data_IF_722227844599
#
_entry.id   IF_722227844599
#
_cell.length_a   1.000
_cell.length_b   1.000
_cell.length_c   1.000
_cell.angle_alpha   90.00
_cell.angle_beta   90.00
_cell.angle_gamma   90.00
#
_symmetry.space_group_name_H-M   'P 1'
#
loop_
_entity.id
_entity.type
_entity.pdbx_description
1 polymer ?
#
# COMPACT_ATOMS: atom_id res chain seq x y z
N UNK A 1 34.47 6.37 -3.28
CA UNK A 1 33.84 4.93 -2.70
C UNK A 1 32.59 4.15 -3.75
N UNK A 2 32.56 3.82 -4.80
CA UNK A 2 31.31 3.16 -5.86
C UNK A 2 30.62 2.19 -5.18
N UNK A 3 29.38 2.72 -4.22
CA UNK A 3 28.05 1.96 -4.68
C UNK A 3 27.63 1.48 -5.83
N UNK A 4 28.12 0.50 -6.66
CA UNK A 4 27.23 -0.05 -7.70
C UNK A 4 26.38 -0.87 -7.15
N UNK A 5 25.20 -0.29 -7.63
CA UNK A 5 23.61 -1.03 -7.31
C UNK A 5 23.56 -1.82 -7.81
N UNK A 6 23.38 -3.02 -7.25
CA UNK A 6 22.98 -4.56 -7.99
C UNK A 6 21.71 -4.78 -7.42
N UNK A 7 21.18 -4.11 -8.90
CA UNK A 7 19.52 -3.36 -9.06
C UNK A 7 19.45 -3.93 -10.39
N UNK A 8 19.59 -5.42 -10.44
CA UNK A 8 18.46 -5.86 -11.71
C UNK A 8 17.25 -7.00 -11.13
N UNK A 9 17.78 -7.17 -10.11
CA UNK A 9 16.67 -8.56 -9.60
C UNK A 9 15.56 -7.95 -9.00
N UNK A 10 15.80 -6.64 -8.01
CA UNK A 10 14.83 -6.46 -7.10
C UNK A 10 13.80 -5.61 -7.63
N UNK A 11 14.46 -4.87 -8.92
CA UNK A 11 13.12 -4.01 -9.55
C UNK A 11 11.95 -4.44 -10.14
N UNK A 12 12.13 -6.77 -10.65
CA UNK A 12 11.04 -6.71 -11.42
C UNK A 12 10.17 -7.69 -10.38
N UNK A 13 10.92 -7.94 -9.38
CA UNK A 13 10.33 -8.64 -7.89
C UNK A 13 9.13 -7.31 -7.34
N UNK A 14 9.63 -6.32 -7.22
CA UNK A 14 9.14 -4.62 -6.17
C UNK A 14 8.20 -4.57 -7.49
N UNK A 15 8.15 -4.11 -8.86
CA UNK A 15 7.55 -4.46 -9.60
C UNK A 15 6.21 -5.10 -9.81
N UNK A 16 6.37 -7.04 -9.77
CA UNK A 16 5.19 -7.41 -9.81
C UNK A 16 5.03 -7.05 -8.10
N UNK A 17 5.54 -7.08 -7.16
CA UNK A 17 4.37 -6.82 -6.09
C UNK A 17 3.74 -5.94 -6.10
N UNK A 18 4.07 -4.87 -6.61
CA UNK A 18 3.26 -3.48 -7.00
C UNK A 18 2.06 -3.15 -7.82
N UNK A 19 2.30 -4.39 -8.73
CA UNK A 19 1.37 -3.75 -9.77
C UNK A 19 0.14 -5.63 -9.20
N UNK A 20 0.98 -6.31 -8.49
CA UNK A 20 0.03 -7.21 -8.14
C UNK A 20 -1.42 -6.76 -7.09
N UNK A 21 -0.57 -5.51 -5.94
CA UNK A 21 -0.97 -5.12 -5.27
C UNK A 21 -2.28 -4.03 -5.82
N UNK A 22 -1.64 -3.15 -6.35
CA UNK A 22 -2.90 -2.16 -7.29
C UNK A 22 -3.95 -2.76 -7.56
N UNK A 23 -3.78 -4.02 -8.51
CA UNK A 23 -4.51 -4.73 -9.09
C UNK A 23 -5.48 -5.46 -8.16
N UNK A 24 -5.23 -5.98 -6.80
CA UNK A 24 -6.08 -6.04 -5.66
C UNK A 24 -6.67 -5.27 -5.65
N UNK A 25 -6.17 -4.00 -5.30
CA UNK A 25 -6.72 -2.70 -4.29
C UNK A 25 -7.83 -1.96 -5.34
N UNK A 26 -7.61 -2.03 -6.61
CA UNK A 26 -8.51 -1.87 -7.60
C UNK A 26 -9.66 -2.51 -7.61
N UNK A 27 -10.05 -3.41 -7.46
CA UNK A 27 -10.94 -4.50 -7.25
C UNK A 27 -12.00 -4.69 -5.69
N UNK A 28 -11.35 -3.61 -4.70
CA UNK A 28 -11.75 -3.96 -3.07
C UNK A 28 -12.26 -2.43 -3.09
N UNK A 29 -11.11 -1.87 -3.46
CA UNK A 29 -11.49 -0.24 -2.93
C UNK A 29 -11.72 0.46 -4.05
N UNK A 30 -12.93 1.63 -3.53
CA UNK A 30 -14.09 2.50 -3.48
C UNK A 30 -13.94 3.14 -2.71
N UNK A 31 -13.07 4.28 -3.61
CA UNK A 31 -12.46 5.86 -3.22
C UNK A 31 -13.61 6.84 -4.01
N UNK A 32 -14.26 7.50 -3.02
CA UNK A 32 -15.21 8.39 -3.51
C UNK A 32 -14.82 9.57 -4.64
N UNK A 33 -14.95 9.36 -5.61
CA UNK A 33 -14.40 10.38 -6.68
C UNK A 33 -16.06 11.49 -7.16
N UNK A 34 -15.60 13.22 -7.61
CA UNK A 34 -16.23 13.00 -7.71
C UNK A 34 -16.47 13.13 -9.81
N UNK A 35 -17.01 13.70 -10.55
CA UNK A 35 -17.34 13.67 -12.19
C UNK A 35 -15.96 14.17 -12.18
N UNK A 36 -16.11 15.60 -11.82
CA UNK A 36 -15.00 16.67 -11.95
C UNK A 36 -13.59 16.59 -11.28
N UNK A 37 -13.36 15.45 -10.70
CA UNK A 37 -11.92 15.46 -10.40
C UNK A 37 -11.22 15.12 -10.90
N UNK A 38 -9.66 15.82 -11.00
CA UNK A 38 -8.44 15.81 -11.79
C UNK A 38 -7.81 14.38 -11.69
N UNK A 39 -7.67 13.73 -10.62
CA UNK A 39 -7.34 12.77 -9.93
C UNK A 39 -8.38 11.56 -10.19
N UNK A 40 -7.59 10.77 -10.69
CA UNK A 40 -9.07 9.21 -10.83
C UNK A 40 -8.92 8.39 -9.85
N UNK A 41 -9.75 7.39 -9.51
CA UNK A 41 -9.56 6.24 -8.65
C UNK A 41 -7.98 5.86 -8.68
N UNK A 42 -7.89 5.24 -9.57
CA UNK A 42 -6.38 4.31 -10.15
C UNK A 42 -5.27 5.21 -9.28
N UNK A 43 -5.27 6.53 -9.69
CA UNK A 43 -4.32 7.55 -9.00
C UNK A 43 -4.15 7.18 -8.09
N UNK A 44 -5.40 7.82 -6.99
CA UNK A 44 -5.29 7.29 -5.21
C UNK A 44 -4.47 6.24 -4.97
N UNK A 45 -5.33 5.15 -5.34
CA UNK A 45 -4.84 4.03 -5.22
C UNK A 45 -3.30 3.78 -5.71
N UNK A 46 -2.87 3.97 -7.07
CA UNK A 46 -1.35 4.03 -7.26
C UNK A 46 -0.70 4.43 -6.63
N UNK A 47 -1.02 5.89 -5.62
CA UNK A 47 -0.14 6.59 -4.54
C UNK A 47 0.02 5.84 -3.26
N UNK A 48 -1.32 5.57 -2.77
CA UNK A 48 -1.76 4.96 -1.93
C UNK A 48 -0.77 3.02 -1.79
N UNK A 49 -1.07 2.79 -2.72
CA UNK A 49 -0.03 1.64 -2.63
C UNK A 49 1.51 1.79 -2.77
N UNK A 50 2.04 2.73 -3.53
CA UNK A 50 3.34 3.09 -3.14
C UNK A 50 4.05 3.48 -2.05
N UNK A 51 3.31 4.29 -1.58
CA UNK A 51 3.30 4.76 0.04
C UNK A 51 3.36 3.71 0.69
N UNK A 52 2.34 2.76 0.48
CA UNK A 52 2.64 1.27 1.43
C UNK A 52 3.47 0.52 1.16
N UNK A 53 4.01 0.68 -0.12
CA UNK A 53 5.20 -0.56 0.33
C UNK A 53 6.60 0.12 0.25
N UNK A 54 6.90 1.52 0.22
CA UNK A 54 8.11 2.10 0.77
C UNK A 54 8.11 2.25 2.02
N UNK A 55 6.99 2.09 3.16
CA UNK A 55 6.41 2.68 4.17
C UNK A 55 6.98 4.32 3.99
N UNK A 56 6.35 4.98 3.09
CA UNK A 56 6.67 6.46 3.01
C UNK A 56 5.14 7.17 3.60
N UNK A 57 5.59 8.29 3.92
CA UNK A 57 4.75 9.59 4.36
C UNK A 57 3.84 10.02 2.58
N UNK A 58 2.50 11.25 2.96
CA UNK A 58 1.84 11.73 1.86
C UNK A 58 3.09 12.39 1.10
N UNK A 59 3.84 13.64 1.90
CA UNK A 59 4.30 14.50 1.43
C UNK A 59 5.58 14.25 0.79
N UNK A 60 6.52 13.94 1.30
CA UNK A 60 7.36 13.11 1.00
C UNK A 60 7.53 11.98 -0.02
N UNK A 61 6.81 11.15 0.15
CA UNK A 61 6.67 10.03 -0.37
C UNK A 61 5.67 10.48 -1.82
N UNK A 62 4.70 10.98 -1.77
CA UNK A 62 4.24 11.41 -3.57
C UNK A 62 5.23 12.53 -4.27
N UNK A 63 6.13 13.26 -3.87
CA UNK A 63 6.69 14.43 -4.14
C UNK A 63 8.24 13.49 -4.84
N UNK A 64 8.69 11.85 -4.53
CA UNK A 64 9.07 10.92 -4.90
C UNK A 64 8.95 10.59 -5.52
N UNK A 65 7.23 9.80 -5.56
CA UNK A 65 6.61 8.82 -6.71
C UNK A 65 6.48 9.94 -7.97
N UNK A 66 6.07 11.21 -8.02
CA UNK A 66 6.17 11.98 -8.98
C UNK A 66 7.01 11.92 -9.67
N UNK A 67 8.64 12.42 -9.22
CA UNK A 67 10.04 12.53 -9.75
C UNK A 67 9.94 11.20 -10.43
N UNK A 68 9.71 10.12 -9.87
CA UNK A 68 10.47 9.05 -10.82
C UNK A 68 9.47 8.41 -11.88
N UNK A 69 8.09 8.93 -11.87
CA UNK A 69 7.03 8.85 -12.99
C UNK A 69 7.41 9.78 -14.30
N UNK A 70 8.14 11.28 -13.66
CA UNK A 70 8.48 11.97 -14.54
C UNK A 70 9.44 11.41 -15.57
N UNK A 71 10.43 10.97 -14.68
CA UNK A 71 11.71 10.21 -15.17
C UNK A 71 11.66 9.24 -15.77
N UNK A 72 10.29 8.35 -15.80
CA UNK A 72 10.54 6.88 -16.22
C UNK A 72 9.23 7.41 -17.68
N UNK A 73 8.93 8.63 -17.99
CA UNK A 73 8.00 8.95 -19.10
C UNK A 73 6.50 8.01 -18.98
N UNK A 74 6.28 7.34 -17.64
CA UNK A 74 5.14 6.79 -17.97
C UNK A 74 3.93 7.92 -17.16
N UNK A 75 2.93 7.71 -18.31
CA UNK A 75 1.53 8.60 -18.12
C UNK A 75 0.79 7.81 -16.95
N UNK A 76 0.79 9.12 -16.29
CA UNK A 76 -0.11 9.11 -14.90
C UNK A 76 0.45 10.33 -13.79
N UNK A 77 -1.07 11.00 -13.97
CA UNK A 77 -1.03 11.84 -12.60
C UNK A 77 -0.78 11.07 -11.37
N UNK A 78 0.35 11.98 -10.19
CA UNK A 78 0.16 11.69 -8.96
C UNK A 78 -0.44 12.82 -8.03
N UNK A 79 -1.44 12.95 -7.58
CA UNK A 79 -2.06 13.97 -6.47
C UNK A 79 -0.52 14.66 -5.56
N UNK A 80 -1.09 15.92 -5.06
CA UNK A 80 -0.30 16.26 -4.42
C UNK A 80 -0.82 16.10 -2.82
N UNK A 81 -0.06 15.93 -1.77
CA UNK A 81 -0.15 15.68 -0.56
C UNK A 81 -2.01 15.47 0.06
N UNK A 82 -1.97 17.11 0.00
CA UNK A 82 -3.16 17.66 0.68
C UNK A 82 -4.69 16.70 0.01
N UNK A 83 -4.50 16.71 -1.53
CA UNK A 83 -5.94 16.14 -2.22
C UNK A 83 -5.90 14.93 -1.99
N UNK A 84 -4.63 13.79 -1.93
CA UNK A 84 -4.51 12.97 -1.64
C UNK A 84 -4.92 12.56 0.00
N UNK A 85 -4.75 13.18 0.86
CA UNK A 85 -5.42 12.71 2.25
C UNK A 85 -7.07 13.19 2.13
N UNK A 86 -7.36 14.21 1.68
CA UNK A 86 -8.53 14.91 1.73
C UNK A 86 -9.41 13.66 0.83
N UNK A 87 -8.99 13.02 -0.04
CA UNK A 87 -9.40 12.05 -0.66
C UNK A 87 -9.94 10.87 0.37
N UNK A 88 -8.55 10.35 0.79
CA UNK A 88 -8.60 9.25 2.25
C UNK A 88 -9.55 9.56 3.21
N UNK A 89 -9.61 11.08 3.47
CA UNK A 89 -10.35 11.10 5.14
C UNK A 89 -12.04 11.43 4.45
N UNK A 90 -12.46 11.58 2.91
CA UNK A 90 -13.79 11.22 2.61
C UNK A 90 -14.45 9.27 2.86
N UNK A 91 -13.37 8.73 3.38
CA UNK A 91 -13.71 7.32 3.94
C UNK A 91 -14.16 6.82 5.08
N UNK A 92 -15.41 7.08 5.15
CA UNK A 92 -15.64 6.11 7.31
C UNK A 92 -14.83 5.19 7.32
N UNK A 93 -14.74 5.44 8.87
CA UNK A 93 -13.90 4.23 9.43
C UNK A 93 -14.56 2.73 8.93
N UNK A 94 -15.07 2.56 8.85
CA UNK A 94 -16.27 1.51 8.32
C UNK A 94 -16.12 1.01 6.84
N UNK A 95 -15.94 1.81 6.18
CA UNK A 95 -15.92 1.75 5.01
C UNK A 95 -14.57 0.90 4.55
N UNK A 96 -13.30 1.95 5.58
CA UNK A 96 -11.71 1.87 5.43
C UNK A 96 -11.95 0.14 5.94
N UNK A 97 -12.49 0.08 7.11
CA UNK A 97 -12.49 -1.46 7.50
C UNK A 97 -12.94 -2.37 6.67
N UNK A 98 -14.05 -2.35 6.12
CA UNK A 98 -14.80 -3.31 4.85
C UNK A 98 -13.89 -3.86 3.85
N UNK A 99 -12.99 -2.18 3.00
CA UNK A 99 -12.18 -2.57 2.15
C UNK A 99 -11.25 -3.37 2.54
N UNK A 100 -10.80 -3.17 3.63
CA UNK A 100 -9.53 -3.93 4.06
C UNK A 100 -9.54 -4.84 4.47
N UNK A 101 -10.88 -5.87 5.11
CA UNK A 101 -11.49 -6.76 5.23
C UNK A 101 -11.65 -7.40 3.80
N UNK A 102 -12.29 -7.39 3.09
CA UNK A 102 -12.23 -7.74 1.30
C UNK A 102 -10.92 -7.64 0.70
N UNK A 103 -10.19 -6.82 0.51
CA UNK A 103 -8.98 -6.81 0.61
C UNK A 103 -8.18 -8.41 0.75
N UNK A 104 -8.21 -8.24 2.19
CA UNK A 104 -7.53 -9.53 3.37
C UNK A 104 -8.02 -10.91 2.28
N UNK A 105 -9.31 -11.06 1.99
CA UNK A 105 -9.94 -12.33 1.52
C UNK A 105 -9.66 -12.41 0.22
N UNK A 106 -9.78 -11.40 -0.19
CA UNK A 106 -9.42 -11.95 -2.27
C UNK A 106 -7.98 -11.84 -2.16
N UNK A 107 -6.78 -11.59 -1.45
CA UNK A 107 -5.55 -12.09 -1.70
C UNK A 107 -5.36 -13.23 -0.99
N UNK A 108 -6.02 -13.92 0.29
CA UNK A 108 -6.20 -15.49 0.66
C UNK A 108 -6.84 -15.83 -0.20
N UNK A 109 -8.01 -15.44 -0.95
CA UNK A 109 -8.31 -16.63 -1.83
C UNK A 109 -7.44 -16.75 -3.54
N UNK A 110 -6.70 -15.75 -3.39
CA UNK A 110 -5.81 -16.24 -4.35
C UNK A 110 -4.53 -17.09 -4.09
N UNK A 111 -4.23 -16.56 -3.14
CA UNK A 111 -2.91 -17.44 -2.88
C UNK A 111 -3.98 -18.74 -2.24
N UNK A 112 -4.72 -19.44 -1.88
CA UNK A 112 -5.09 -20.85 -1.90
C UNK A 112 -5.71 -21.05 -3.01
N UNK A 113 -5.99 -20.43 -4.07
CA UNK A 113 -6.10 -20.92 -5.24
C UNK A 113 -4.97 -21.40 -6.36
N UNK A 114 -3.44 -20.77 -5.45
CA UNK A 114 -2.53 -21.48 -6.04
C UNK A 114 -1.26 -22.05 -5.20
N UNK A 115 -2.15 -23.03 -4.09
CA UNK A 115 -1.77 -24.04 -3.42
C UNK A 115 -1.22 -23.69 -2.03
N UNK A 116 -1.12 -22.17 -1.79
CA UNK A 116 -0.93 -21.57 -0.51
C UNK A 116 -1.81 -22.22 1.09
N UNK A 117 -1.62 -22.71 1.98
CA UNK A 117 -2.42 -22.81 3.45
C UNK A 117 -2.97 -24.24 3.11
N UNK A 118 -2.47 -25.37 2.12
CA UNK A 118 -2.43 -26.66 1.73
C UNK A 118 -2.61 -27.29 3.61
N UNK A 119 -1.73 -26.77 4.10
CA UNK A 119 -1.52 -27.67 5.52
C UNK A 119 -2.04 -26.48 6.52
N UNK A 120 -2.22 -26.85 7.32
CA UNK A 120 -2.87 -26.01 8.40
C UNK A 120 -1.22 -25.11 9.44
N UNK A 121 -1.63 -23.99 9.79
CA UNK A 121 -0.81 -23.26 10.31
C UNK A 121 -1.34 -22.80 11.65
N UNK A 122 -0.34 -23.61 12.78
CA UNK A 122 -1.35 -23.52 14.12
C UNK A 122 -0.13 -21.88 14.26
N UNK A 123 -0.94 -20.71 14.53
CA UNK A 123 -0.09 -19.66 14.93
C UNK A 123 -0.89 -19.05 16.45
N UNK A 124 -0.01 -18.94 17.29
CA UNK A 124 -0.14 -18.18 18.66
C UNK A 124 -0.29 -16.62 18.36
N UNK A 125 -1.34 -16.09 18.34
CA UNK A 125 -1.26 -14.52 18.47
C UNK A 125 -1.51 -14.29 20.02
N UNK A 126 -0.28 -13.75 20.28
CA UNK A 126 -0.15 -12.84 21.75
C UNK A 126 -1.01 -11.77 21.70
N UNK A 127 -1.88 -11.14 21.79
CA UNK A 127 -2.47 -9.95 22.34
C UNK A 127 -1.79 -9.09 23.34
N UNK A 128 -1.02 -9.87 24.22
CA UNK A 128 -1.11 -8.93 25.05
C UNK A 128 0.12 -7.59 24.66
N UNK A 129 0.87 -8.10 23.84
CA UNK A 129 2.02 -7.31 22.95
C UNK A 129 1.46 -5.62 22.78
N UNK A 130 1.43 -5.17 23.25
CA UNK A 130 1.10 -3.81 22.55
C UNK A 130 2.34 -3.21 22.37
N UNK A 131 2.61 -2.94 20.68
CA UNK A 131 3.64 -2.24 20.42
C UNK A 131 4.40 -0.71 20.71
N UNK A 132 4.67 -0.94 21.97
CA UNK A 132 5.56 0.61 22.04
C UNK A 132 6.28 1.15 21.29
N UNK A 133 6.20 2.28 20.40
CA UNK A 133 7.26 3.13 19.74
C UNK A 133 8.36 3.54 20.39
N UNK A 134 8.76 3.41 21.55
CA UNK A 134 9.30 3.95 22.57
C UNK A 134 10.93 2.70 22.75
N UNK A 135 11.52 3.42 23.44
CA UNK A 135 12.73 2.92 24.19
C UNK A 135 12.21 2.31 25.27
N UNK A 136 12.14 0.73 25.02
CA UNK A 136 11.08 0.31 26.83
C UNK A 136 12.26 0.00 28.14
N UNK A 137 11.04 0.91 28.70
CA UNK A 137 11.86 1.27 30.28
C UNK A 137 12.17 -0.49 30.69
N UNK A 138 12.92 -0.59 31.20
CA UNK A 138 13.04 -1.96 32.03
C UNK A 138 11.77 -2.81 32.84
N UNK A 139 11.44 -1.69 33.07
CA UNK A 139 9.73 -2.38 34.17
C UNK A 139 8.13 -2.24 33.30
N UNK A 140 8.36 -2.07 32.04
CA UNK A 140 6.81 -2.63 31.30
C UNK A 140 7.05 -3.84 30.91
N UNK A 141 6.57 -5.17 31.64
CA UNK A 141 5.81 -6.58 31.26
C UNK A 141 5.26 -6.25 29.98
#
# INVERSE_FOLDING_TARGET
MKRRHMVHGISRAALRVFTFSLKMALKVFVIPAGYNCVYSRKDVLKSLTYLSLEAEYAEGGLEVLERRLRLHCRLGEVPDADTFLYRLKKLSRRDALSMLQGLNENVLSVARGKGAFRRKAVAAIDLTYIPYYGKPAPYVV
#
